data_IF_740637770090
#
_entry.id   IF_740637770090
#
_cell.length_a   1.000
_cell.length_b   1.000
_cell.length_c   1.000
_cell.angle_alpha   90.00
_cell.angle_beta   90.00
_cell.angle_gamma   90.00
#
_symmetry.space_group_name_H-M   'P 1'
#
loop_
_entity.id
_entity.type
_entity.pdbx_description
1 polymer ?
#
# COMPACT_ATOMS: atom_id res chain seq x y z
N UNK A 1 22.14 -12.35 -22.05
CA UNK A 1 21.24 -12.19 -22.86
C UNK A 1 21.09 -10.27 -22.71
N UNK A 2 21.04 -9.93 -23.80
CA UNK A 2 20.48 -8.25 -23.98
C UNK A 2 19.65 -7.44 -22.91
N UNK A 3 19.48 -7.02 -22.04
CA UNK A 3 18.45 -6.16 -20.79
C UNK A 3 17.79 -5.75 -21.88
N UNK A 4 16.98 -5.79 -22.56
CA UNK A 4 15.53 -5.02 -22.98
C UNK A 4 15.25 -3.85 -22.27
N UNK A 5 15.77 -2.79 -23.15
CA UNK A 5 15.67 -1.33 -22.43
C UNK A 5 14.08 -0.29 -23.14
N UNK A 6 13.40 0.39 -22.82
CA UNK A 6 12.64 1.16 -23.16
C UNK A 6 12.56 2.66 -22.81
N UNK A 7 12.36 3.40 -24.24
CA UNK A 7 12.68 4.76 -23.92
C UNK A 7 11.37 5.25 -23.68
N UNK A 8 10.89 5.85 -22.51
CA UNK A 8 9.94 6.80 -21.65
C UNK A 8 9.84 8.21 -22.20
N UNK A 9 8.48 8.76 -22.68
CA UNK A 9 8.48 9.71 -23.39
C UNK A 9 7.45 10.61 -21.93
N UNK A 10 7.77 11.94 -21.42
CA UNK A 10 7.11 12.57 -20.34
C UNK A 10 7.41 14.06 -19.76
N UNK A 11 7.33 14.88 -18.97
CA UNK A 11 7.91 15.53 -18.48
C UNK A 11 9.13 15.35 -17.32
N UNK A 12 10.11 14.65 -17.06
CA UNK A 12 11.66 14.64 -16.32
C UNK A 12 11.27 15.32 -15.23
N UNK A 13 11.33 15.33 -13.74
CA UNK A 13 11.62 15.91 -12.75
C UNK A 13 12.82 14.98 -11.65
N UNK A 14 13.52 16.29 -10.91
CA UNK A 14 14.16 15.81 -9.89
C UNK A 14 13.73 14.22 -9.34
N UNK A 15 14.28 13.14 -9.63
CA UNK A 15 13.80 11.79 -8.15
C UNK A 15 14.08 12.29 -6.91
N UNK A 16 13.00 11.87 -6.09
CA UNK A 16 12.90 11.64 -4.83
C UNK A 16 13.82 11.08 -4.02
N UNK A 17 14.31 11.96 -3.51
CA UNK A 17 15.77 11.67 -2.68
C UNK A 17 15.34 9.95 -2.02
N UNK A 18 15.87 8.89 -2.99
CA UNK A 18 15.62 7.83 -1.92
C UNK A 18 16.83 7.81 -0.97
N UNK A 19 16.20 7.40 0.34
CA UNK A 19 17.33 7.33 1.52
C UNK A 19 18.06 6.00 1.51
N UNK A 20 18.65 5.06 0.67
CA UNK A 20 18.91 4.13 0.73
C UNK A 20 19.85 3.55 2.24
N UNK A 21 18.57 3.14 2.95
CA UNK A 21 18.99 2.54 3.97
C UNK A 21 18.87 1.26 3.74
N UNK A 22 20.21 0.53 4.44
CA UNK A 22 20.65 -0.61 4.52
C UNK A 22 20.41 -2.26 3.63
N UNK A 23 21.50 -1.83 2.61
CA UNK A 23 21.39 -3.27 1.44
C UNK A 23 20.66 -3.42 0.29
N UNK A 24 20.05 -2.00 -0.57
CA UNK A 24 19.86 -2.59 -1.48
C UNK A 24 20.15 -1.41 -2.34
N UNK A 25 20.66 -1.83 -3.22
CA UNK A 25 21.06 -1.07 -4.66
C UNK A 25 20.49 -0.68 -5.11
N UNK A 26 19.95 0.67 -5.06
CA UNK A 26 18.80 1.42 -5.70
C UNK A 26 19.82 2.21 -6.78
N UNK A 27 19.77 1.87 -8.03
CA UNK A 27 20.64 2.19 -9.49
C UNK A 27 19.56 3.66 -9.82
N UNK A 28 20.57 4.70 -10.79
CA UNK A 28 19.80 5.40 -11.97
C UNK A 28 17.78 5.79 -11.77
N UNK A 29 17.63 6.54 -10.67
CA UNK A 29 16.26 6.54 -10.06
C UNK A 29 15.84 7.57 -11.28
N UNK A 30 15.07 7.47 -11.73
CA UNK A 30 14.05 8.57 -12.80
C UNK A 30 12.51 8.61 -12.85
N UNK A 31 12.57 10.15 -12.76
CA UNK A 31 11.03 10.68 -11.78
C UNK A 31 10.57 11.17 -13.49
N UNK A 32 9.38 10.80 -14.01
CA UNK A 32 8.70 11.28 -14.90
C UNK A 32 7.56 11.76 -14.63
N UNK A 33 6.28 12.76 -15.09
CA UNK A 33 5.64 12.88 -15.17
C UNK A 33 4.41 12.72 -16.53
N UNK A 34 3.78 11.51 -16.73
CA UNK A 34 2.89 11.49 -17.95
C UNK A 34 2.58 12.78 -18.90
N UNK A 35 2.37 13.08 -19.59
CA UNK A 35 1.60 14.15 -20.73
C UNK A 35 2.70 15.23 -21.13
N UNK A 36 2.42 16.04 -21.92
CA UNK A 36 3.19 16.87 -22.11
C UNK A 36 3.28 18.44 -21.63
N UNK A 37 4.49 18.88 -21.14
CA UNK A 37 4.57 20.24 -20.68
C UNK A 37 3.79 21.37 -21.10
N UNK A 38 3.22 22.28 -20.50
CA UNK A 38 2.55 23.31 -21.05
C UNK A 38 3.06 23.56 -22.30
N UNK A 39 4.84 24.26 -22.15
CA UNK A 39 5.47 24.75 -23.19
C UNK A 39 5.33 23.62 -24.54
N UNK A 40 5.30 22.68 -24.52
CA UNK A 40 4.79 21.48 -25.78
C UNK A 40 6.43 20.87 -25.55
N UNK A 41 7.28 20.87 -24.42
CA UNK A 41 8.57 20.10 -24.31
C UNK A 41 8.13 18.63 -23.58
N UNK A 42 9.33 17.61 -24.28
CA UNK A 42 9.28 16.58 -23.59
C UNK A 42 10.50 15.80 -23.66
N UNK A 43 10.65 15.16 -22.52
CA UNK A 43 11.94 14.06 -21.68
C UNK A 43 11.41 13.03 -22.67
N UNK A 44 13.22 12.24 -22.95
CA UNK A 44 12.69 11.04 -23.10
C UNK A 44 14.09 10.36 -21.82
N UNK A 45 13.67 9.69 -20.88
CA UNK A 45 14.39 8.19 -20.48
C UNK A 45 14.29 7.31 -20.75
N UNK A 46 15.56 6.42 -20.61
CA UNK A 46 15.90 5.13 -20.59
C UNK A 46 15.67 4.19 -19.92
N UNK A 47 14.65 3.43 -19.23
CA UNK A 47 14.52 2.53 -18.56
C UNK A 47 14.93 1.15 -18.88
N UNK A 48 14.75 0.15 -17.76
CA UNK A 48 15.04 -1.02 -18.37
C UNK A 48 14.15 -2.28 -18.07
N UNK A 49 13.54 -2.86 -19.17
CA UNK A 49 12.25 -4.16 -18.29
C UNK A 49 12.08 -4.38 -17.45
N UNK A 50 13.00 -4.43 -16.80
CA UNK A 50 13.19 -5.13 -15.49
C UNK A 50 12.98 -4.05 -14.16
N UNK A 51 13.40 -2.68 -14.12
CA UNK A 51 12.93 -1.97 -13.82
C UNK A 51 12.02 -1.87 -12.58
N UNK A 52 11.91 -1.50 -11.50
CA UNK A 52 10.84 -1.25 -10.75
C UNK A 52 10.48 -0.05 -10.73
N UNK A 53 8.94 0.43 -10.95
CA UNK A 53 8.29 1.40 -11.07
C UNK A 53 7.42 1.71 -10.05
N UNK A 54 7.58 3.00 -9.61
CA UNK A 54 5.97 3.39 -8.77
C UNK A 54 5.44 4.40 -9.02
N UNK A 55 3.86 4.31 -9.43
CA UNK A 55 3.30 4.85 -9.80
C UNK A 55 2.47 5.51 -9.18
N UNK A 56 2.20 7.20 -8.85
CA UNK A 56 1.39 7.82 -7.92
C UNK A 56 0.11 8.19 -8.91
N UNK A 57 -0.77 8.05 -8.44
CA UNK A 57 -1.86 8.22 -9.02
C UNK A 57 -2.19 9.69 -8.35
N UNK A 58 -3.61 10.79 -8.92
CA UNK A 58 -4.15 11.91 -8.53
C UNK A 58 -4.53 12.02 -7.22
N UNK A 59 -5.04 10.93 -6.47
CA UNK A 59 -5.74 10.29 -5.27
C UNK A 59 -4.26 10.04 -4.04
N UNK A 60 -3.07 10.54 -4.60
CA UNK A 60 -1.99 9.81 -3.49
C UNK A 60 -1.90 8.46 -3.76
N UNK A 61 -2.68 7.57 -4.20
CA UNK A 61 -2.70 6.57 -3.91
C UNK A 61 -1.29 5.46 -4.77
N UNK A 62 -0.51 5.02 -4.10
CA UNK A 62 0.82 4.66 -5.16
C UNK A 62 0.64 2.74 -5.22
N UNK A 63 0.82 2.34 -6.57
CA UNK A 63 1.31 1.71 -7.20
C UNK A 63 2.45 0.88 -7.77
N UNK A 64 2.78 -0.12 -7.24
CA UNK A 64 3.74 -1.04 -7.80
C UNK A 64 4.42 -1.71 -9.16
N UNK A 65 5.06 -1.53 -9.46
CA UNK A 65 4.85 -2.29 -11.05
C UNK A 65 6.09 -2.70 -11.52
N UNK A 66 6.38 -3.57 -12.62
CA UNK A 66 7.73 -3.52 -13.67
C UNK A 66 7.48 -3.22 -14.77
N UNK A 67 8.84 -1.90 -15.22
CA UNK A 67 8.40 -1.17 -16.46
C UNK A 67 8.04 -1.89 -17.71
N UNK A 68 8.11 -3.12 -17.55
CA UNK A 68 7.58 -3.97 -18.75
C UNK A 68 6.22 -5.06 -18.97
N UNK A 69 5.50 -4.74 -17.45
CA UNK A 69 4.40 -4.81 -17.17
C UNK A 69 3.90 -3.28 -17.62
N UNK A 70 4.04 -2.79 -16.98
CA UNK A 70 3.38 -1.27 -16.94
C UNK A 70 3.35 -0.93 -18.00
N UNK A 71 4.64 -1.20 -19.33
CA UNK A 71 4.43 -0.80 -20.59
C UNK A 71 3.24 -1.49 -21.50
N UNK A 72 3.24 -2.62 -21.07
CA UNK A 72 2.56 -3.65 -21.67
C UNK A 72 0.88 -3.40 -21.37
N UNK A 73 0.60 -3.02 -20.14
CA UNK A 73 -0.77 -2.77 -20.11
C UNK A 73 -1.57 -1.50 -20.28
N UNK A 74 -0.31 -0.37 -20.48
CA UNK A 74 -0.62 1.13 -20.17
C UNK A 74 -0.47 1.94 -21.29
N UNK A 75 0.85 1.33 -21.55
CA UNK A 75 1.88 2.46 -22.60
C UNK A 75 1.06 2.30 -24.06
N UNK A 76 1.70 3.42 -24.73
CA UNK A 76 1.40 3.53 -25.75
C UNK A 76 2.43 4.13 -26.77
N UNK A 77 2.70 3.78 -27.79
CA UNK A 77 3.63 4.06 -28.86
C UNK A 77 3.71 5.03 -29.68
N UNK A 78 4.68 5.73 -29.38
CA UNK A 78 5.04 7.11 -30.04
C UNK A 78 6.59 6.83 -30.81
N UNK A 79 6.87 8.02 -31.56
CA UNK A 79 8.01 7.66 -32.29
C UNK A 79 9.17 8.90 -31.13
N UNK A 80 10.26 8.07 -31.14
CA UNK A 80 11.83 8.74 -30.01
C UNK A 80 11.63 9.70 -31.06
N UNK A 81 12.61 10.65 -30.42
CA UNK A 81 13.63 12.03 -31.37
C UNK A 81 14.50 10.72 -32.58
N UNK A 82 15.09 10.23 -32.11
CA UNK A 82 16.10 9.16 -32.95
C UNK A 82 15.58 8.15 -33.71
N UNK A 83 13.81 8.56 -33.46
CA UNK A 83 13.18 7.60 -35.16
C UNK A 83 13.42 6.49 -34.29
N UNK A 84 13.38 6.07 -33.08
CA UNK A 84 12.39 4.23 -32.04
C UNK A 84 11.55 4.89 -32.23
N UNK A 85 10.90 3.50 -31.17
CA UNK A 85 9.98 3.24 -30.23
C UNK A 85 10.29 3.91 -28.88
N UNK A 86 9.33 4.94 -28.49
CA UNK A 86 9.08 5.21 -27.61
C UNK A 86 7.58 5.29 -27.27
N UNK A 87 7.13 5.26 -25.96
CA UNK A 87 6.39 4.71 -25.05
C UNK A 87 5.88 5.96 -24.23
N UNK A 88 4.62 6.13 -24.02
CA UNK A 88 3.57 7.52 -23.75
C UNK A 88 2.85 7.10 -22.93
N UNK A 89 2.44 7.23 -21.65
CA UNK A 89 1.21 6.55 -20.76
C UNK A 89 0.74 8.08 -21.11
N UNK A 90 -1.28 7.56 -20.75
CA UNK A 90 -2.45 8.68 -20.89
C UNK A 90 -2.14 9.10 -19.45
N UNK A 91 -2.45 10.36 -18.95
CA UNK A 91 -2.45 10.75 -17.54
C UNK A 91 -3.91 10.09 -16.73
N UNK A 92 -4.54 9.32 -17.59
CA UNK A 92 -5.90 8.86 -16.61
C UNK A 92 -5.56 7.38 -17.26
N UNK A 93 -5.36 6.20 -16.35
CA UNK A 93 -5.86 4.98 -16.33
C UNK A 93 -6.99 4.10 -16.86
N UNK A 94 -6.50 4.21 -18.01
CA UNK A 94 -7.99 3.45 -18.85
C UNK A 94 -7.79 1.79 -18.58
N UNK A 95 -9.25 1.32 -18.11
CA UNK A 95 -9.22 -0.05 -18.04
C UNK A 95 -9.31 -0.93 -19.60
N UNK A 96 -7.85 -0.98 -19.52
CA UNK A 96 -7.80 -1.89 -20.95
C UNK A 96 -7.89 -3.41 -21.07
N UNK A 97 -8.42 -3.58 -20.53
CA UNK A 97 -8.43 -5.20 -20.01
C UNK A 97 -9.50 -5.68 -19.30
N UNK A 98 -10.08 -6.22 -20.28
CA UNK A 98 -11.30 -7.53 -19.61
C UNK A 98 -12.67 -6.98 -19.51
N UNK A 99 -13.66 -7.61 -20.36
CA UNK A 99 -14.82 -6.99 -20.22
C UNK A 99 -15.57 -7.76 -18.76
N UNK A 100 -14.89 -8.30 -18.59
CA UNK A 100 -15.41 -9.51 -17.09
C UNK A 100 -15.13 -8.68 -15.89
N UNK A 101 -15.37 -7.30 -15.46
CA UNK A 101 -15.04 -7.00 -14.16
C UNK A 101 -16.34 -5.48 -14.07
N UNK A 102 -17.73 -5.70 -14.45
CA UNK A 102 -18.88 -5.02 -14.28
C UNK A 102 -19.19 -5.21 -12.85
N UNK A 103 -18.55 -4.47 -11.85
CA UNK A 103 -18.79 -4.18 -10.42
C UNK A 103 -18.06 -3.72 -9.48
N UNK A 104 -16.77 -3.79 -10.20
CA UNK A 104 -15.79 -3.28 -9.14
C UNK A 104 -15.27 -1.55 -9.77
N UNK A 105 -15.23 -0.87 -9.13
CA UNK A 105 -15.03 0.59 -9.06
C UNK A 105 -13.59 0.67 -9.33
N UNK A 106 -12.94 -0.10 -10.16
CA UNK A 106 -11.64 -0.20 -10.20
C UNK A 106 -10.70 1.21 -10.06
N UNK A 107 -9.65 1.20 -10.43
CA UNK A 107 -8.61 2.60 -10.59
C UNK A 107 -8.54 3.13 -11.82
N UNK A 108 -9.46 2.24 -12.60
CA UNK A 108 -10.49 3.24 -13.91
C UNK A 108 -10.81 4.60 -13.67
N UNK A 109 -10.63 5.56 -14.13
CA UNK A 109 -10.54 7.05 -14.70
C UNK A 109 -9.44 7.41 -13.17
N UNK A 110 -8.67 7.15 -13.06
CA UNK A 110 -7.85 7.62 -12.15
C UNK A 110 -6.67 8.27 -12.66
N UNK A 111 -6.56 9.33 -12.85
CA UNK A 111 -5.20 9.87 -13.15
C UNK A 111 -3.80 9.33 -12.87
N UNK A 112 -2.35 9.39 -13.89
CA UNK A 112 -1.23 8.94 -13.01
C UNK A 112 -0.32 10.47 -12.70
N UNK A 113 -0.53 10.82 -11.69
CA UNK A 113 0.51 11.92 -11.22
C UNK A 113 1.84 11.91 -11.40
N UNK A 114 2.83 10.90 -11.04
CA UNK A 114 3.78 10.53 -11.42
C UNK A 114 4.26 9.25 -11.67
N UNK A 115 5.38 8.44 -12.30
CA UNK A 115 6.19 7.88 -12.67
C UNK A 115 7.63 7.85 -12.08
N UNK A 116 8.16 6.48 -11.08
CA UNK A 116 9.48 7.11 -10.91
C UNK A 116 9.80 5.15 -11.15
N UNK A 117 10.83 5.45 -11.65
CA UNK A 117 11.83 4.15 -12.37
C UNK A 117 13.24 3.53 -11.52
N UNK A 118 13.25 2.86 -11.10
CA UNK A 118 14.38 2.42 -10.24
C UNK A 118 15.08 0.91 -10.76
N UNK A 119 16.01 1.08 -11.22
CA UNK A 119 17.30 -0.11 -11.42
C UNK A 119 17.46 -0.86 -10.20
N UNK A 120 17.39 -2.31 -9.80
CA UNK A 120 17.61 -2.87 -8.60
C UNK A 120 18.50 -3.77 -9.26
N UNK A 121 19.33 -4.12 -8.31
CA UNK A 121 20.46 -5.33 -8.82
C UNK A 121 19.39 -6.63 -7.84
N UNK A 122 18.64 -7.32 -8.84
CA UNK A 122 17.66 -8.08 -8.09
C UNK A 122 18.54 -9.74 -8.02
N UNK A 123 20.15 -9.69 -8.65
CA UNK A 123 21.07 -10.54 -8.30
C UNK A 123 21.30 -10.90 -6.42
N UNK A 124 21.04 -9.68 -5.84
CA UNK A 124 21.52 -9.66 -4.64
C UNK A 124 20.45 -9.83 -3.57
N UNK A 125 18.94 -9.72 -4.22
CA UNK A 125 17.73 -9.23 -3.20
C UNK A 125 17.04 -10.28 -3.56
N UNK A 126 15.96 -10.51 -2.17
CA UNK A 126 15.52 -11.67 -2.07
C UNK A 126 13.93 -10.83 -2.52
N UNK A 127 13.03 -11.30 -2.92
CA UNK A 127 11.59 -10.35 -2.76
C UNK A 127 11.21 -9.65 -1.83
N UNK A 128 10.85 -10.89 -0.77
CA UNK A 128 11.23 -10.70 0.54
C UNK A 128 12.03 -8.93 1.25
N UNK A 129 12.99 -8.58 0.88
CA UNK A 129 14.24 -7.23 1.19
C UNK A 129 13.42 -6.20 0.19
N UNK A 130 12.67 -6.47 -0.81
CA UNK A 130 12.20 -5.88 -1.67
C UNK A 130 10.92 -4.97 -0.67
N UNK A 131 9.62 -6.37 -0.49
CA UNK A 131 8.69 -5.81 -0.11
C UNK A 131 8.86 -5.38 0.89
N UNK A 132 9.83 -5.48 2.36
CA UNK A 132 10.28 -4.93 3.34
C UNK A 132 11.01 -3.51 3.20
N UNK A 133 11.56 -3.20 2.11
CA UNK A 133 11.97 -2.13 1.79
C UNK A 133 11.08 -1.22 1.64
N UNK A 134 9.89 -1.64 0.26
CA UNK A 134 8.78 -0.34 -0.02
C UNK A 134 7.72 -0.44 1.20
N UNK A 135 7.21 -1.54 2.09
CA UNK A 135 6.76 -1.26 3.47
C UNK A 135 7.45 -0.11 4.46
N UNK A 136 8.65 -0.40 4.80
CA UNK A 136 9.38 0.57 5.34
C UNK A 136 8.97 1.96 5.16
N UNK A 137 9.26 2.73 3.32
CA UNK A 137 9.16 4.01 2.95
C UNK A 137 7.95 4.28 3.01
N UNK A 138 6.68 3.23 2.79
CA UNK A 138 5.67 3.51 2.97
C UNK A 138 4.76 4.12 4.32
N UNK A 139 5.32 2.79 5.28
CA UNK A 139 4.63 3.36 6.78
C UNK A 139 5.74 4.25 7.04
N UNK A 140 6.62 5.14 6.65
CA UNK A 140 7.18 6.51 7.39
C UNK A 140 8.59 5.74 8.65
N UNK A 141 8.86 6.39 9.25
CA UNK A 141 9.64 6.54 9.91
C UNK A 141 9.54 6.00 11.37
N UNK A 142 8.34 6.07 11.88
CA UNK A 142 7.53 5.97 12.91
C UNK A 142 7.54 3.77 12.53
N UNK A 143 7.19 3.29 11.26
CA UNK A 143 6.81 1.78 11.37
C UNK A 143 5.62 1.08 11.62
N UNK A 144 5.20 0.15 11.58
CA UNK A 144 4.17 -0.41 11.70
C UNK A 144 3.51 -0.23 13.33
N UNK A 145 2.27 -0.29 13.91
CA UNK A 145 1.91 -0.23 15.02
C UNK A 145 0.67 0.31 14.83
N UNK A 146 0.27 0.57 16.20
CA UNK A 146 -1.32 1.55 16.42
C UNK A 146 -0.88 2.76 16.84
N UNK A 147 -1.75 3.82 16.16
CA UNK A 147 -1.24 5.34 16.23
C UNK A 147 -3.00 5.83 16.21
N UNK A 148 -3.10 7.33 16.77
CA UNK A 148 -3.69 7.81 17.39
C UNK A 148 -3.72 8.63 16.08
N UNK A 149 -5.32 8.77 15.64
CA UNK A 149 -5.53 9.88 14.54
C UNK A 149 -6.27 10.82 14.59
N UNK A 150 -5.96 11.87 14.78
CA UNK A 150 -6.58 12.69 15.07
C UNK A 150 -7.60 13.10 13.79
N UNK A 151 -8.93 13.66 14.18
CA UNK A 151 -9.84 14.04 12.92
C UNK A 151 -10.04 15.48 13.00
N UNK A 152 -9.44 16.30 13.90
CA UNK A 152 -9.03 17.91 13.70
C UNK A 152 -7.87 17.91 13.05
N UNK A 153 -7.96 19.26 12.45
CA UNK A 153 -6.58 20.22 11.40
C UNK A 153 -6.64 18.73 10.11
N UNK A 154 -5.17 18.98 10.21
CA UNK A 154 -4.56 18.38 8.94
C UNK A 154 -4.32 16.66 9.39
N UNK A 155 -4.23 15.89 7.64
CA UNK A 155 -3.64 14.38 8.30
C UNK A 155 -2.28 14.67 9.45
N UNK A 156 -2.61 13.77 10.17
CA UNK A 156 -1.19 13.15 11.23
C UNK A 156 -1.67 12.04 12.21
N UNK A 157 -0.59 11.63 12.18
CA UNK A 157 -0.37 10.12 13.14
C UNK A 157 0.57 10.22 13.92
N UNK A 158 0.14 9.75 15.41
CA UNK A 158 0.48 10.14 16.46
C UNK A 158 0.88 8.76 17.14
N UNK A 159 1.88 7.76 17.08
CA UNK A 159 2.41 6.61 17.39
C UNK A 159 1.81 6.46 19.36
N UNK A 160 1.49 5.66 19.44
CA UNK A 160 1.24 5.59 20.91
C UNK A 160 2.37 5.24 21.61
N UNK A 161 2.29 5.51 22.62
CA UNK A 161 3.53 4.97 23.48
C UNK A 161 3.11 4.07 24.56
N UNK A 162 4.18 2.78 25.06
CA UNK A 162 3.64 1.69 25.54
C UNK A 162 3.08 1.94 26.74
N UNK A 163 2.83 3.15 26.86
CA UNK A 163 1.83 3.74 28.28
C UNK A 163 0.84 4.42 28.12
N UNK A 164 0.63 4.42 26.33
CA UNK A 164 -1.31 4.90 25.98
C UNK A 164 -1.50 4.24 25.75
N UNK A 165 -1.93 3.03 26.50
CA UNK A 165 -3.23 1.91 26.43
C UNK A 165 -4.18 3.08 26.01
N UNK A 166 -4.94 2.53 24.65
CA UNK A 166 -6.35 2.54 24.83
C UNK A 166 -7.33 2.05 25.43
N UNK A 167 -8.22 2.92 25.60
CA UNK A 167 -9.17 2.18 26.61
C UNK A 167 -10.17 1.24 26.31
N UNK A 168 -10.29 0.32 27.27
CA UNK A 168 -11.09 -0.70 26.78
C UNK A 168 -12.89 -0.34 26.29
N UNK A 169 -13.33 0.68 27.04
CA UNK A 169 -14.33 1.80 26.82
C UNK A 169 -14.46 3.03 26.91
N UNK A 170 -15.29 3.84 25.98
CA UNK A 170 -16.59 3.47 25.48
C UNK A 170 -15.64 2.96 23.84
N UNK A 171 -16.75 2.34 22.78
CA UNK A 171 -15.80 2.09 21.61
C UNK A 171 -14.73 2.75 20.78
N UNK A 172 -13.79 2.40 20.53
CA UNK A 172 -12.76 3.00 19.88
C UNK A 172 -12.90 3.14 17.91
N UNK A 173 -12.73 3.74 17.24
CA UNK A 173 -12.71 3.73 15.69
C UNK A 173 -11.38 3.64 15.13
N UNK A 174 -11.11 2.69 14.66
CA UNK A 174 -9.80 1.78 14.27
C UNK A 174 -9.84 2.21 12.59
N UNK A 175 -8.74 3.14 12.03
CA UNK A 175 -8.90 2.47 9.96
C UNK A 175 -7.89 1.60 9.89
N UNK A 176 -7.94 0.85 8.96
CA UNK A 176 -7.18 -0.61 8.61
C UNK A 176 -6.93 -0.16 6.91
N UNK A 177 -5.72 0.27 6.56
CA UNK A 177 -5.49 0.33 5.19
C UNK A 177 -5.28 -0.73 4.28
N UNK A 178 -4.85 -0.38 2.80
CA UNK A 178 -5.06 -1.74 1.82
C UNK A 178 -3.56 -2.35 1.81
N UNK A 179 -3.51 -3.37 0.70
CA UNK A 179 -2.17 -3.64 0.32
C UNK A 179 -1.38 -2.35 -0.11
N UNK A 180 -0.22 -2.58 -0.08
CA UNK A 180 0.85 -1.44 -0.50
C UNK A 180 0.33 0.19 -0.24
N UNK A 181 -0.06 0.01 0.71
CA UNK A 181 -0.90 1.80 1.25
C UNK A 181 -0.60 1.96 3.16
N UNK A 182 -0.79 3.04 3.01
CA UNK A 182 -1.02 3.24 4.67
C UNK A 182 -2.50 4.16 4.61
N UNK A 183 -2.20 4.29 6.00
CA UNK A 183 -3.56 5.37 6.76
C UNK A 183 -4.01 6.54 5.58
N UNK A 184 -2.52 7.31 5.33
CA UNK A 184 -2.95 8.29 4.63
C UNK A 184 -3.30 8.29 3.42
N UNK A 185 -2.76 6.65 2.17
CA UNK A 185 -3.02 6.21 1.28
C UNK A 185 -4.44 5.82 0.91
N UNK A 186 -4.79 5.55 2.27
CA UNK A 186 -6.46 5.15 1.94
C UNK A 186 -7.35 5.63 2.40
N UNK A 187 -7.41 6.64 3.40
CA UNK A 187 -8.06 7.53 3.69
C UNK A 187 -7.73 9.19 3.76
N UNK A 188 -6.63 9.53 3.50
CA UNK A 188 -6.55 10.73 3.72
C UNK A 188 -7.06 11.90 2.78
N UNK A 189 -8.05 11.56 1.39
CA UNK A 189 -9.32 12.20 0.96
C UNK A 189 -10.07 12.60 2.05
N UNK A 190 -10.09 12.34 3.43
CA UNK A 190 -11.32 12.34 4.78
C UNK A 190 -10.58 13.80 5.16
N UNK A 191 -9.14 14.08 5.05
CA UNK A 191 -8.40 15.08 5.31
C UNK A 191 -8.19 16.30 4.62
N UNK A 192 -9.08 16.47 3.11
CA UNK A 192 -8.46 16.96 1.98
C UNK A 192 -9.40 17.98 1.84
N UNK A 193 -9.25 19.46 1.88
CA UNK A 193 -10.18 20.54 2.45
C UNK A 193 -11.32 20.62 1.22
N UNK A 194 -10.72 20.36 -0.18
CA UNK A 194 -11.71 20.35 -1.33
C UNK A 194 -12.58 19.26 -1.22
N UNK A 195 -12.91 18.25 -0.37
CA UNK A 195 -13.70 17.18 -0.29
C UNK A 195 -14.19 17.61 0.83
N UNK A 196 -15.58 18.15 0.28
CA UNK A 196 -17.08 18.66 1.09
C UNK A 196 -17.49 17.45 2.46
N UNK A 197 -17.56 16.16 1.65
CA UNK A 197 -18.31 15.07 1.97
C UNK A 197 -17.25 14.67 3.08
N UNK A 198 -16.26 14.82 2.71
CA UNK A 198 -14.85 13.90 3.95
C UNK A 198 -14.78 14.46 5.32
N UNK A 199 -15.34 16.21 4.48
CA UNK A 199 -14.59 17.18 5.91
C UNK A 199 -16.12 16.66 6.80
N UNK A 200 -17.61 16.53 6.25
CA UNK A 200 -18.61 15.93 6.81
C UNK A 200 -18.86 15.21 7.71
N UNK A 201 -17.84 14.22 6.85
CA UNK A 201 -17.83 12.87 7.77
C UNK A 201 -16.92 12.95 8.61
N UNK A 202 -15.46 13.10 8.88
CA UNK A 202 -15.35 13.71 9.77
C UNK A 202 -15.46 14.55 10.80
N UNK A 203 -16.05 15.40 10.33
CA UNK A 203 -16.34 16.30 11.69
C UNK A 203 -17.72 15.39 12.61
N UNK A 204 -18.75 14.72 11.34
CA UNK A 204 -19.60 13.40 12.71
C UNK A 204 -18.72 12.55 13.13
N UNK A 205 -17.05 11.68 12.91
CA UNK A 205 -16.76 10.64 13.56
C UNK A 205 -16.26 11.48 14.64
N UNK A 206 -15.60 12.95 14.41
CA UNK A 206 -14.62 13.33 15.40
C UNK A 206 -16.00 13.94 16.96
N UNK A 207 -17.40 14.27 16.49
CA UNK A 207 -18.45 14.15 17.14
C UNK A 207 -18.67 12.71 18.71
N UNK A 208 -18.84 11.92 17.38
CA UNK A 208 -18.78 10.42 17.87
C UNK A 208 -17.87 9.88 19.01
N UNK A 209 -16.62 9.79 18.09
CA UNK A 209 -15.69 9.19 19.01
C UNK A 209 -14.49 10.11 19.38
N UNK A 210 -14.51 11.43 19.53
CA UNK A 210 -13.36 12.37 19.91
C UNK A 210 -11.95 11.60 19.85
N UNK A 211 -11.33 11.98 20.67
CA UNK A 211 -9.96 11.11 20.50
C UNK A 211 -9.94 9.51 20.46
N UNK A 212 -10.78 9.27 20.72
CA UNK A 212 -11.14 7.74 20.54
C UNK A 212 -10.61 6.97 18.95
N UNK A 213 -10.23 7.60 18.09
CA UNK A 213 -9.94 7.37 16.63
C UNK A 213 -8.16 6.76 16.67
N UNK A 214 -8.03 6.16 15.85
CA UNK A 214 -6.98 5.20 15.65
C UNK A 214 -6.87 4.33 14.19
N UNK A 215 -5.38 4.63 13.71
CA UNK A 215 -5.04 3.56 12.77
C UNK A 215 -4.17 2.91 13.00
N UNK A 216 -3.98 1.63 12.53
CA UNK A 216 -3.46 0.45 12.44
C UNK A 216 -2.12 0.63 11.10
N UNK A 217 -1.56 1.01 11.03
CA UNK A 217 -0.10 0.98 10.15
C UNK A 217 0.77 -0.73 10.21
N UNK A 218 0.43 -1.38 9.35
CA UNK A 218 0.57 -2.63 9.13
C UNK A 218 1.39 -3.06 8.06
N UNK A 219 2.12 -4.30 7.81
CA UNK A 219 2.90 -4.73 7.08
C UNK A 219 1.98 -5.41 6.07
N UNK A 220 2.10 -4.81 4.93
CA UNK A 220 0.63 -5.73 3.67
C UNK A 220 1.16 -6.50 2.73
N UNK A 221 2.63 -6.33 3.46
CA UNK A 221 3.47 -6.99 1.44
C UNK A 221 3.97 -8.32 1.94
N UNK A 222 4.67 -7.70 3.24
CA UNK A 222 5.71 -9.29 4.27
C UNK A 222 5.17 -10.11 5.37
N UNK A 223 3.57 -9.31 5.33
CA UNK A 223 3.09 -9.93 6.97
C UNK A 223 1.73 -10.50 5.89
N UNK A 224 0.92 -11.78 6.87
CA UNK A 224 -0.19 -12.32 6.24
C UNK A 224 -1.16 -10.84 6.69
N UNK A 225 -2.33 -11.49 6.81
CA UNK A 225 -3.58 -10.56 7.31
C UNK A 225 -3.53 -11.47 8.85
N UNK A 226 -3.41 -12.46 8.91
CA UNK A 226 -3.28 -13.03 10.16
C UNK A 226 -2.14 -12.34 10.95
N UNK A 227 -1.09 -12.39 10.94
CA UNK A 227 0.05 -12.05 11.47
C UNK A 227 -0.31 -10.25 11.73
N UNK A 228 -0.88 -9.60 10.69
CA UNK A 228 -1.72 -8.20 10.95
C UNK A 228 -2.54 -8.22 11.62
N UNK A 229 -3.78 -8.90 11.86
CA UNK A 229 -4.42 -9.16 13.07
C UNK A 229 -4.03 -8.97 14.30
N UNK A 230 -3.18 -10.46 14.59
CA UNK A 230 -2.91 -10.67 15.92
C UNK A 230 -1.38 -9.55 16.35
N UNK A 231 -0.89 -8.90 15.29
CA UNK A 231 0.22 -7.70 16.24
C UNK A 231 -1.13 -6.86 16.61
N UNK A 232 -2.58 -6.26 15.97
CA UNK A 232 -3.02 -5.36 16.32
C UNK A 232 -3.91 -5.74 17.61
N UNK A 233 -4.43 -6.95 17.76
CA UNK A 233 -4.60 -7.56 18.65
C UNK A 233 -4.08 -7.52 20.28
N UNK A 234 -2.49 -7.57 19.67
CA UNK A 234 -1.63 -7.46 20.71
C UNK A 234 -1.50 -5.88 21.54
N UNK A 235 -1.93 -4.95 20.73
CA UNK A 235 -2.10 -3.94 20.94
C UNK A 235 -3.10 -3.43 21.41
N UNK A 236 -4.46 -3.71 21.47
CA UNK A 236 -5.40 -3.67 22.15
C UNK A 236 -5.61 -4.17 23.49
N UNK A 237 -6.32 -3.39 24.49
CA UNK A 237 -6.66 -3.76 25.81
C UNK A 237 -7.73 -4.97 25.91
N UNK A 238 -7.90 -5.57 26.79
CA UNK A 238 -8.70 -6.73 26.77
C UNK A 238 -10.18 -5.96 26.87
N UNK A 239 -10.78 -6.85 26.80
CA UNK A 239 -12.72 -6.43 26.23
C UNK A 239 -12.61 -4.54 25.85
N UNK A 240 -11.81 -4.75 24.72
CA UNK A 240 -11.55 -3.63 23.71
C UNK A 240 -12.76 -3.46 23.08
N UNK A 241 -14.05 -2.38 22.48
CA UNK A 241 -14.83 -2.19 22.09
C UNK A 241 -15.13 -1.95 20.42
N UNK A 242 -14.87 -2.25 19.39
CA UNK A 242 -14.06 -1.28 18.06
C UNK A 242 -15.09 -1.34 16.70
N UNK A 243 -15.10 -0.42 16.28
CA UNK A 243 -15.52 0.33 14.89
C UNK A 243 -14.77 0.57 14.01
N UNK A 244 -14.59 -0.92 13.10
CA UNK A 244 -13.62 -0.80 12.22
C UNK A 244 -13.66 -0.22 10.69
N UNK A 245 -12.80 0.37 10.32
CA UNK A 245 -12.79 1.37 8.75
C UNK A 245 -12.08 0.69 8.09
N UNK A 246 -12.36 -0.38 6.97
CA UNK A 246 -11.28 -0.72 6.54
C UNK A 246 -11.21 -0.65 4.67
N UNK A 247 -9.95 -0.93 4.27
CA UNK A 247 -10.11 -0.18 3.03
C UNK A 247 -9.35 -1.77 1.98
N UNK A 248 -9.97 -2.04 1.19
CA UNK A 248 -9.15 -3.66 0.94
C UNK A 248 -8.60 -4.75 1.53
N UNK A 249 -7.49 -5.06 1.85
CA UNK A 249 -6.85 -5.76 2.73
C UNK A 249 -6.83 -5.36 3.93
N UNK A 250 -7.09 -4.31 4.01
CA UNK A 250 -7.52 -4.21 5.27
C UNK A 250 -8.80 -4.66 6.24
N UNK A 251 -9.73 -4.99 5.42
CA UNK A 251 -10.79 -6.29 5.03
C UNK A 251 -10.98 -7.11 5.88
N UNK A 252 -9.82 -7.70 5.37
CA UNK A 252 -9.38 -9.07 5.77
C UNK A 252 -9.07 -9.17 6.89
N UNK A 253 -8.13 -8.15 7.59
CA UNK A 253 -7.09 -7.67 9.38
C UNK A 253 -8.64 -7.53 10.21
N UNK A 254 -9.71 -6.66 9.65
CA UNK A 254 -10.85 -6.57 10.49
C UNK A 254 -11.72 -7.78 10.63
N UNK A 255 -11.94 -8.50 9.89
CA UNK A 255 -12.61 -9.73 9.44
C UNK A 255 -12.19 -10.86 10.68
N UNK A 256 -11.29 -11.03 10.54
CA UNK A 256 -9.60 -11.95 11.87
C UNK A 256 -10.21 -11.34 13.49
N UNK A 257 -10.27 -10.09 12.66
CA UNK A 257 -10.43 -9.62 14.50
C UNK A 257 -11.74 -9.63 15.13
N UNK A 258 -13.13 -9.94 14.10
CA UNK A 258 -14.28 -9.69 14.48
C UNK A 258 -14.37 -11.64 14.28
N UNK A 259 -13.80 -12.67 13.52
CA UNK A 259 -14.00 -13.95 14.28
C UNK A 259 -13.69 -13.93 15.46
N UNK A 260 -12.30 -13.41 16.18
CA UNK A 260 -11.69 -13.33 17.26
C UNK A 260 -12.60 -12.98 18.32
N UNK A 261 -13.37 -12.36 18.02
CA UNK A 261 -14.63 -11.78 18.84
C UNK A 261 -15.55 -12.10 18.76
N UNK A 262 -15.94 -13.57 17.92
CA UNK A 262 -17.34 -13.95 17.99
C UNK A 262 -17.44 -14.91 18.92
N UNK A 263 -18.79 -15.51 19.06
CA UNK A 263 -19.31 -16.58 20.16
C UNK A 263 -18.29 -18.10 20.06
N UNK A 264 -18.09 -18.10 19.04
CA UNK A 264 -17.62 -19.32 17.92
C UNK A 264 -16.33 -19.31 17.99
N UNK A 265 -15.45 -18.04 18.29
CA UNK A 265 -13.75 -17.99 18.36
C UNK A 265 -13.80 -19.29 18.54
N UNK A 266 -13.61 -19.79 19.80
CA UNK A 266 -13.37 -21.46 20.36
C UNK A 266 -13.14 -22.53 19.42
N UNK A 267 -14.22 -22.42 18.38
CA UNK A 267 -14.48 -23.77 17.61
C UNK A 267 -13.47 -23.31 16.32
N UNK A 268 -13.80 -21.67 15.89
CA UNK A 268 -13.24 -21.83 14.24
C UNK A 268 -11.22 -21.28 14.45
N UNK A 269 -11.14 -21.30 15.79
CA UNK A 269 -9.56 -20.76 15.80
C UNK A 269 -9.11 -21.67 16.75
N UNK A 270 -9.04 -23.03 16.56
CA UNK A 270 -8.64 -24.42 17.09
C UNK A 270 -7.49 -24.27 16.43
N UNK A 271 -6.49 -24.99 17.10
CA UNK A 271 -5.25 -25.43 16.21
C UNK A 271 -5.10 -26.26 14.66
N UNK A 272 -6.23 -27.01 14.82
CA UNK A 272 -6.48 -27.59 13.71
C UNK A 272 -7.12 -26.94 12.35
N UNK A 273 -8.14 -26.16 12.93
CA UNK A 273 -8.56 -24.98 11.74
C UNK A 273 -7.46 -24.05 11.38
N UNK A 274 -6.81 -23.25 12.36
CA UNK A 274 -5.30 -22.86 11.93
C UNK A 274 -4.51 -23.25 10.90
N UNK A 275 -3.94 -24.72 11.40
CA UNK A 275 -3.26 -25.29 10.48
C UNK A 275 -3.61 -25.64 8.92
N UNK A 276 -4.76 -25.28 8.82
CA UNK A 276 -5.64 -25.90 7.58
C UNK A 276 -6.01 -24.67 7.18
N UNK A 277 -6.17 -22.90 7.99
CA UNK A 277 -5.82 -22.01 6.67
C UNK A 277 -4.23 -21.66 6.62
N UNK A 278 -3.38 -22.44 7.52
CA UNK A 278 -1.91 -21.98 6.67
C UNK A 278 -1.19 -22.84 6.06
N UNK A 279 -1.94 -23.66 5.89
CA UNK A 279 -1.51 -25.25 4.46
C UNK A 279 -1.30 -24.41 3.43
N UNK A 280 -1.67 -23.39 3.08
CA UNK A 280 -1.25 -22.55 1.84
C UNK A 280 -0.16 -21.76 1.74
N UNK A 281 0.09 -20.88 3.28
CA UNK A 281 1.23 -20.02 3.78
C UNK A 281 2.32 -21.06 4.17
N UNK A 282 2.34 -22.24 4.59
CA UNK A 282 3.52 -23.22 4.54
C UNK A 282 4.53 -23.45 3.30
N UNK A 283 3.19 -23.67 2.45
CA UNK A 283 3.63 -23.76 0.65
C UNK A 283 4.27 -22.64 -0.22
N UNK A 284 3.34 -21.55 0.39
CA UNK A 284 4.17 -20.70 -0.50
C UNK A 284 5.14 -19.46 0.11
N UNK A 285 5.05 -19.60 1.43
CA UNK A 285 5.90 -18.36 2.35
C UNK A 285 7.37 -18.70 2.20
N UNK A 286 7.78 -19.81 2.11
CA UNK A 286 9.25 -20.82 1.31
C UNK A 286 9.67 -20.38 0.03
N UNK A 287 8.75 -20.42 -0.83
CA UNK A 287 8.73 -19.72 -2.21
C UNK A 287 8.88 -18.57 -2.42
N UNK A 288 8.70 -17.72 -1.58
CA UNK A 288 8.86 -16.07 -1.26
C UNK A 288 9.86 -15.39 -0.50
N UNK A 289 10.46 -16.89 -0.16
CA UNK A 289 11.73 -16.16 1.02
C UNK A 289 11.17 -15.56 2.69
N UNK A 290 10.16 -15.68 2.74
CA UNK A 290 9.14 -15.57 4.13
C UNK A 290 9.51 -16.71 4.83
N UNK A 291 9.12 -16.82 6.28
CA UNK A 291 9.05 -17.46 7.34
C UNK A 291 7.53 -18.15 7.02
N UNK A 292 7.43 -19.37 7.10
CA UNK A 292 5.38 -19.31 7.55
C UNK A 292 5.37 -19.06 8.72
N UNK A 293 4.05 -18.83 8.88
CA UNK A 293 2.88 -18.79 10.40
C UNK A 293 3.48 -19.82 11.17
N UNK A 294 3.91 -19.50 12.60
CA UNK A 294 3.54 -20.14 13.65
C UNK A 294 1.81 -20.49 13.70
N UNK A 295 1.60 -21.44 13.93
CA UNK A 295 0.32 -22.20 13.95
C UNK A 295 -0.49 -21.85 15.49
N UNK A 296 1.03 -22.46 15.90
CA UNK A 296 0.95 -23.06 17.70
C UNK A 296 0.39 -21.51 18.07
N UNK A 297 1.93 -20.48 17.62
CA UNK A 297 1.66 -19.27 18.24
C UNK A 297 0.77 -18.46 18.18
N UNK A 298 -0.21 -18.38 16.97
CA UNK A 298 -1.02 -17.80 16.30
C UNK A 298 -2.45 -18.24 17.31
N UNK A 299 -2.48 -19.67 17.38
CA UNK A 299 -3.76 -20.01 18.17
C UNK A 299 -3.86 -19.54 20.03
N UNK A 300 -2.34 -19.97 20.57
CA UNK A 300 -2.07 -18.91 21.95
C UNK A 300 -2.52 -17.57 22.08
#
# INVERSE_FOLDING_TARGET
MAQRSYTIRGTSTAPTTLDVRKGIGVSNPRRITPGRARDGATDEIQVAADDIVRIELENEFVLWSRADSLIREHGRVSLSRDGGEAWEFDTVVSDRGTAAARGERGLAGLGIRVLEFFGIDLAQQTASKLSTWFEDKQLGKDGPGLFRCPLDGSFGLHKLGAKEAMAASPSALIFLHGTASSTKGSFGKLWDPANDAGGKLRARLAKDYGERVFAFEHRSLTESPIENALALAGELPKGAKLHLVSHSRGGLVGELLCLAGCERADELLTEAGLKTLFEADRTIAPQLGLSPLDAAAAAA
#
